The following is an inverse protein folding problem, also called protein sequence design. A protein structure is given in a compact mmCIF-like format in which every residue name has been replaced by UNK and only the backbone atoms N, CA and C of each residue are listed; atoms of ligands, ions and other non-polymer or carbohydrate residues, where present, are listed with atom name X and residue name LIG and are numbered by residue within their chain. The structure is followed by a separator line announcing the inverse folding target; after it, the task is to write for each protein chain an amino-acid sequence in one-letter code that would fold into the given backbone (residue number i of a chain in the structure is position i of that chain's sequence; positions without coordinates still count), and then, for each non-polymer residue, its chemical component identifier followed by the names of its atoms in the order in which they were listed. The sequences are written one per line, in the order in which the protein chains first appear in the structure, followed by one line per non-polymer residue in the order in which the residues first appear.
data_IF_575486167055
#
_entry.id   IF_575486167055
#
_cell.length_a   1.000
_cell.length_b   1.000
_cell.length_c   1.000
_cell.angle_alpha   90.00
_cell.angle_beta   90.00
_cell.angle_gamma   90.00
#
_symmetry.space_group_name_H-M   'P 1'
#
loop_
_entity.id
_entity.type
_entity.pdbx_description
1 polymer ?
#
# COMPACT_ATOMS: atom_id res chain seq x y z
N UNK A 1 9.83 -10.73 9.70
CA UNK A 1 10.90 -10.26 8.52
C UNK A 1 11.90 -10.65 8.28
N UNK A 2 12.60 -10.88 7.52
CA UNK A 2 13.63 -11.44 6.93
C UNK A 2 14.65 -10.60 6.74
N UNK A 3 14.71 -9.07 6.40
CA UNK A 3 15.77 -8.18 6.34
C UNK A 3 15.53 -7.31 7.13
N UNK A 4 16.89 -6.65 7.82
CA UNK A 4 16.65 -5.22 8.55
C UNK A 4 18.19 -4.52 8.31
N UNK A 5 17.91 -3.39 8.89
CA UNK A 5 19.05 -2.36 9.13
C UNK A 5 19.46 -2.70 10.22
N UNK A 6 21.07 -3.26 10.18
CA UNK A 6 22.02 -3.71 11.43
C UNK A 6 23.20 -2.96 11.23
N UNK A 7 23.70 -1.83 12.23
CA UNK A 7 24.64 -1.13 12.02
C UNK A 7 24.92 -0.91 10.80
N UNK A 8 23.94 0.33 10.22
CA UNK A 8 24.02 0.90 8.86
C UNK A 8 24.10 0.06 7.16
N UNK A 9 23.87 -1.27 7.73
CA UNK A 9 24.07 -2.20 6.06
C UNK A 9 22.74 -2.85 6.45
N UNK A 10 22.09 -2.89 5.23
CA UNK A 10 20.84 -3.95 4.87
C UNK A 10 21.62 -5.62 5.52
N UNK A 11 20.70 -6.26 6.42
CA UNK A 11 21.62 -7.51 6.50
C UNK A 11 20.14 -8.30 6.85
N UNK A 12 20.42 -9.75 6.15
CA UNK A 12 19.46 -11.12 6.34
C UNK A 12 19.09 -11.78 7.60
N UNK A 13 18.23 -11.95 7.66
CA UNK A 13 18.29 -12.30 9.42
C UNK A 13 19.16 -13.94 9.13
N UNK A 14 19.21 -14.63 8.30
CA UNK A 14 20.46 -15.86 7.79
C UNK A 14 21.72 -15.19 8.12
N UNK A 15 21.92 -14.01 7.73
CA UNK A 15 23.36 -13.37 7.55
C UNK A 15 23.75 -13.19 9.38
N UNK A 16 22.19 -13.08 9.81
CA UNK A 16 22.71 -12.23 11.12
C UNK A 16 22.86 -13.49 12.61
N UNK A 17 21.96 -14.59 11.94
CA UNK A 17 22.03 -15.74 12.61
C UNK A 17 24.01 -16.49 12.56
N UNK A 18 24.14 -16.19 11.46
CA UNK A 18 25.80 -16.44 11.54
C UNK A 18 26.79 -15.61 12.68
N UNK A 19 26.42 -14.68 12.62
CA UNK A 19 27.03 -13.57 13.24
C UNK A 19 27.86 -14.43 14.69
N UNK A 20 28.93 -13.76 15.00
CA UNK A 20 29.78 -14.43 16.51
C UNK A 20 28.52 -13.97 17.84
N UNK A 21 28.20 -14.80 18.45
CA UNK A 21 27.60 -14.78 19.57
C UNK A 21 27.74 -13.31 20.17
N UNK A 22 28.91 -12.96 20.52
CA UNK A 22 28.94 -11.51 20.99
C UNK A 22 28.29 -10.01 20.05
N UNK A 23 28.51 -10.01 18.53
CA UNK A 23 27.55 -9.37 17.85
C UNK A 23 26.17 -9.67 18.47
N UNK A 24 25.61 -11.27 18.16
CA UNK A 24 24.22 -10.96 18.00
C UNK A 24 23.51 -10.75 19.59
N UNK A 25 24.51 -10.99 21.09
CA UNK A 25 24.08 -10.63 22.30
C UNK A 25 24.03 -8.76 22.32
N UNK A 26 24.68 -8.00 21.44
CA UNK A 26 24.61 -6.81 21.55
C UNK A 26 24.98 -6.34 20.27
N UNK A 27 23.99 -6.60 19.56
CA UNK A 27 23.94 -6.22 17.93
C UNK A 27 23.95 -4.25 17.56
N UNK A 28 23.48 -3.53 18.53
CA UNK A 28 23.40 -1.92 18.67
C UNK A 28 21.66 -2.12 18.10
N UNK A 29 21.02 -0.84 17.85
CA UNK A 29 19.88 -0.51 17.15
C UNK A 29 19.40 -1.50 15.79
N UNK A 30 18.89 -2.29 15.67
CA UNK A 30 18.37 -2.51 14.21
C UNK A 30 17.20 -1.82 14.24
N UNK A 31 16.98 -1.29 12.68
CA UNK A 31 15.96 -0.90 11.96
C UNK A 31 14.83 -1.67 10.94
N UNK A 32 13.63 -1.17 11.00
CA UNK A 32 13.01 -2.15 9.89
C UNK A 32 13.92 -1.08 8.74
N UNK A 33 13.71 -1.92 7.26
CA UNK A 33 13.97 -0.96 5.69
C UNK A 33 12.90 -0.02 6.05
N UNK A 34 11.78 -0.30 5.54
CA UNK A 34 10.44 0.59 6.18
C UNK A 34 9.83 1.12 6.99
N UNK A 35 9.96 1.25 8.11
CA UNK A 35 9.35 2.26 8.75
C UNK A 35 10.50 2.47 9.58
N UNK A 36 11.90 2.10 9.74
CA UNK A 36 12.31 3.05 10.41
C UNK A 36 12.59 2.88 12.10
N UNK A 37 11.64 1.76 12.34
CA UNK A 37 11.32 1.67 13.73
C UNK A 37 12.29 0.34 14.16
N UNK A 38 12.83 0.47 15.58
CA UNK A 38 13.72 -0.55 16.16
C UNK A 38 12.93 -1.67 15.97
N UNK A 39 12.97 -2.46 15.66
CA UNK A 39 13.20 -3.98 15.92
C UNK A 39 14.33 -5.45 16.51
N UNK A 40 13.54 -6.35 16.90
CA UNK A 40 14.06 -7.16 17.56
C UNK A 40 14.91 -8.21 16.66
N UNK A 41 15.84 -8.97 16.71
CA UNK A 41 15.92 -10.53 16.25
C UNK A 41 15.14 -12.01 17.01
N UNK A 42 14.24 -12.51 16.72
CA UNK A 42 13.75 -13.54 17.50
C UNK A 42 14.27 -14.74 16.49
N UNK A 43 14.10 -15.79 17.81
CA UNK A 43 13.94 -16.81 17.43
C UNK A 43 15.31 -17.55 16.98
N UNK A 44 16.04 -16.55 17.54
CA UNK A 44 17.89 -17.16 16.68
C UNK A 44 18.43 -18.78 16.93
N UNK A 45 18.04 -19.05 18.05
CA UNK A 45 18.18 -20.51 18.31
C UNK A 45 17.24 -21.33 18.20
N UNK A 46 16.07 -21.02 17.80
CA UNK A 46 14.63 -21.88 18.12
C UNK A 46 14.77 -23.21 16.68
N UNK A 47 14.74 -24.15 16.91
CA UNK A 47 14.46 -25.48 16.20
C UNK A 47 13.29 -25.89 15.86
N UNK A 48 12.27 -25.43 16.26
CA UNK A 48 10.78 -25.04 15.85
C UNK A 48 10.29 -24.12 15.35
N UNK A 49 10.73 -22.75 15.37
CA UNK A 49 10.28 -21.39 14.91
C UNK A 49 11.20 -20.91 13.90
N UNK A 50 11.32 -20.54 12.90
CA UNK A 50 12.41 -20.08 11.83
C UNK A 50 12.58 -18.42 12.68
N UNK A 51 14.34 -18.18 12.40
CA UNK A 51 14.47 -16.59 13.32
C UNK A 51 13.65 -15.78 12.24
N UNK A 52 13.34 -14.73 12.61
CA UNK A 52 12.89 -13.56 12.19
C UNK A 52 13.18 -12.28 13.04
N UNK A 53 13.45 -10.81 12.33
CA UNK A 53 13.08 -9.73 12.89
C UNK A 53 11.76 -9.50 12.99
N UNK A 54 11.56 -9.00 14.42
CA UNK A 54 9.87 -8.67 14.74
C UNK A 54 9.80 -7.08 15.33
N UNK A 55 8.47 -6.49 14.61
CA UNK A 55 8.30 -5.37 14.98
C UNK A 55 7.85 -5.38 16.65
N UNK A 56 7.98 -4.16 17.58
CA UNK A 56 7.34 -3.72 18.64
C UNK A 56 6.15 -4.08 18.70
N UNK A 57 4.83 -4.06 19.50
CA UNK A 57 3.60 -3.76 19.11
C UNK A 57 3.72 -2.96 18.95
N UNK A 58 2.06 -2.95 18.27
CA UNK A 58 1.32 -1.70 17.54
C UNK A 58 1.18 -0.75 18.46
N UNK A 59 1.22 0.99 18.25
CA UNK A 59 0.94 2.23 19.30
C UNK A 59 -0.98 1.71 19.20
N UNK A 60 -1.02 2.29 20.22
CA UNK A 60 -2.85 2.39 20.28
C UNK A 60 -3.37 3.33 19.81
N UNK A 61 -4.50 3.07 19.20
CA UNK A 61 -5.35 3.84 17.57
C UNK A 61 -4.82 4.12 16.69
N UNK A 62 -3.49 3.58 16.36
CA UNK A 62 -2.92 3.36 15.08
C UNK A 62 -3.83 2.82 13.97
N UNK A 63 -4.27 2.95 12.66
CA UNK A 63 -5.21 2.22 11.74
C UNK A 63 -4.26 1.07 11.24
N UNK A 64 -4.61 0.11 11.29
CA UNK A 64 -4.08 -1.00 10.37
C UNK A 64 -3.28 -1.18 9.18
N UNK A 65 -3.89 0.16 8.59
CA UNK A 65 -3.97 0.57 7.03
C UNK A 65 -2.44 1.40 7.70
N UNK A 66 -2.23 2.20 8.75
CA UNK A 66 -1.47 2.97 9.07
C UNK A 66 0.23 2.46 9.66
N UNK A 67 -0.05 1.13 10.35
CA UNK A 67 0.74 0.57 10.30
C UNK A 67 2.00 0.25 9.43
N UNK A 68 2.80 -0.57 9.94
CA UNK A 68 4.31 -1.04 8.81
C UNK A 68 3.56 -2.36 8.30
N UNK A 69 3.86 -2.62 6.95
CA UNK A 69 3.38 -3.39 5.90
C UNK A 69 4.24 -4.67 6.64
N UNK A 70 5.66 -4.46 6.70
CA UNK A 70 6.70 -5.63 7.06
C UNK A 70 6.48 -5.90 8.63
N UNK A 71 4.99 -5.28 9.60
CA UNK A 71 4.97 -6.45 10.84
C UNK A 71 4.10 -7.11 10.30
N UNK A 72 3.19 -7.40 9.01
CA UNK A 72 2.57 -8.71 9.28
C UNK A 72 1.38 -8.82 10.19
N UNK A 73 1.21 -7.59 11.17
CA UNK A 73 0.07 -7.28 11.66
C UNK A 73 -1.36 -7.55 11.23
N UNK A 74 -1.56 -6.22 9.67
CA UNK A 74 -2.29 -6.20 8.97
C UNK A 74 -2.83 -7.69 7.85
N UNK A 75 -3.72 -8.06 8.08
CA UNK A 75 -3.91 -8.73 7.00
C UNK A 75 -3.89 -7.84 5.20
N UNK A 76 -4.16 -6.76 5.70
CA UNK A 76 -4.15 -5.67 4.40
C UNK A 76 -2.72 -5.22 3.85
N UNK A 77 -1.73 -5.04 4.81
CA UNK A 77 -0.48 -4.57 4.05
C UNK A 77 0.13 -5.57 3.74
N UNK A 78 -0.29 -7.21 3.89
CA UNK A 78 0.86 -8.05 3.66
C UNK A 78 1.24 -8.07 1.93
N UNK A 79 0.29 -7.47 1.31
CA UNK A 79 0.92 -7.10 -0.23
C UNK A 79 1.98 -6.11 -0.40
N UNK A 80 2.30 -6.06 0.37
CA UNK A 80 2.97 -4.38 -0.26
C UNK A 80 4.79 -4.53 0.71
N UNK A 81 4.70 -5.31 1.28
CA UNK A 81 5.96 -5.87 2.21
C UNK A 81 7.22 -6.07 1.86
N UNK A 82 7.08 -6.98 0.36
CA UNK A 82 7.84 -7.57 -0.48
C UNK A 82 8.01 -7.66 -1.56
N UNK A 83 7.92 -6.20 -2.13
CA UNK A 83 7.71 -5.57 -3.89
C UNK A 83 8.96 -5.49 -3.49
N UNK A 84 10.09 -5.73 -4.85
CA UNK A 84 10.89 -5.50 -5.31
C UNK A 84 11.42 -3.43 -5.35
N UNK A 85 12.10 -3.37 -5.60
CA UNK A 85 11.90 -1.45 -5.10
C UNK A 85 13.11 -0.99 -6.51
N UNK A 86 12.81 -0.40 -7.17
CA UNK A 86 13.60 0.87 -8.29
C UNK A 86 13.03 2.25 -7.80
N UNK A 87 13.81 3.08 -6.76
CA UNK A 87 13.79 4.43 -6.74
C UNK A 87 13.76 5.01 -8.23
N UNK A 88 14.90 4.87 -8.47
CA UNK A 88 14.83 6.02 -10.17
C UNK A 88 13.44 5.97 -11.03
N UNK A 89 13.13 4.58 -11.33
CA UNK A 89 11.77 4.76 -12.07
C UNK A 89 10.22 5.07 -11.29
N UNK A 90 10.62 4.78 -9.92
CA UNK A 90 9.42 5.52 -8.99
C UNK A 90 8.94 6.69 -9.21
N UNK A 91 10.27 7.48 -9.09
CA UNK A 91 10.41 9.24 -9.50
C UNK A 91 9.46 9.12 -10.35
N UNK A 92 9.70 8.98 -11.47
CA UNK A 92 9.21 9.09 -12.90
C UNK A 92 7.81 8.47 -12.85
N UNK A 93 7.59 7.15 -12.38
CA UNK A 93 6.09 6.99 -12.27
C UNK A 93 5.34 8.12 -11.44
N UNK A 94 5.61 8.60 -10.38
CA UNK A 94 5.07 9.44 -9.40
C UNK A 94 4.69 11.11 -9.87
N UNK A 95 6.20 11.35 -10.81
CA UNK A 95 5.83 12.31 -11.52
C UNK A 95 4.38 12.27 -12.63
N UNK A 96 4.55 11.16 -13.55
CA UNK A 96 3.57 10.83 -14.46
C UNK A 96 1.98 10.82 -14.16
N UNK A 97 2.29 10.05 -12.92
CA UNK A 97 1.22 9.92 -11.83
C UNK A 97 0.35 11.54 -11.63
N UNK A 98 0.97 12.15 -11.39
CA UNK A 98 0.64 13.41 -11.02
C UNK A 98 0.19 15.01 -12.17
N UNK A 99 0.29 14.45 -13.72
CA UNK A 99 0.16 14.95 -14.88
C UNK A 99 -1.34 14.96 -14.75
N UNK A 100 -1.97 16.12 -15.23
CA UNK A 100 -3.26 17.17 -15.31
C UNK A 100 -4.32 15.35 -15.66
N UNK A 101 -4.06 14.99 -16.64
CA UNK A 101 -4.56 13.62 -17.32
C UNK A 101 -4.82 12.19 -16.23
N UNK A 102 -3.63 12.24 -16.05
CA UNK A 102 -3.49 10.47 -15.09
C UNK A 102 -4.00 10.71 -13.61
N UNK A 103 -3.61 12.00 -12.98
CA UNK A 103 -4.22 12.12 -11.66
C UNK A 103 -5.96 12.11 -11.66
N UNK A 104 -6.85 12.91 -12.63
CA UNK A 104 -8.06 13.00 -12.85
C UNK A 104 -8.68 11.66 -13.39
N UNK A 105 -8.06 10.90 -14.17
CA UNK A 105 -8.19 9.96 -14.44
C UNK A 105 -8.54 8.45 -13.48
N UNK A 106 -7.75 8.72 -12.53
CA UNK A 106 -7.30 7.78 -11.17
C UNK A 106 -8.62 8.13 -10.32
N UNK A 107 -8.67 9.82 -9.95
CA UNK A 107 -9.91 10.34 -9.39
C UNK A 107 -11.17 9.58 -9.83
N UNK A 108 -11.02 10.36 -11.00
CA UNK A 108 -12.41 9.43 -11.77
C UNK A 108 -12.62 7.80 -11.41
N UNK A 109 -12.30 6.98 -12.05
CA UNK A 109 -11.71 5.82 -11.70
C UNK A 109 -11.82 5.45 -10.54
N UNK A 110 -11.66 5.99 -9.40
CA UNK A 110 -11.48 5.49 -7.67
C UNK A 110 -13.01 5.89 -7.45
N UNK A 111 -14.02 7.01 -7.80
CA UNK A 111 -14.92 7.11 -7.11
C UNK A 111 -15.88 6.70 -8.15
N UNK A 112 -16.12 6.04 -8.95
CA UNK A 112 -16.54 5.44 -10.08
C UNK A 112 -16.47 4.28 -9.20
N UNK A 113 -15.15 3.20 -8.71
CA UNK A 113 -15.71 2.14 -8.42
C UNK A 113 -16.31 1.97 -6.35
N UNK A 114 -16.07 3.42 -6.04
CA UNK A 114 -16.90 3.53 -4.72
C UNK A 114 -18.07 4.16 -4.95
N UNK A 115 -18.64 4.68 -5.89
CA UNK A 115 -20.04 5.23 -5.89
C UNK A 115 -20.12 6.48 -5.60
N UNK A 116 -20.53 7.42 -6.25
CA UNK A 116 -21.06 8.72 -6.04
C UNK A 116 -21.49 9.03 -4.49
N UNK A 117 -19.92 9.95 -3.95
CA UNK A 117 -20.05 10.53 -2.62
C UNK A 117 -18.95 9.94 -2.06
N UNK A 118 -19.05 9.06 -2.25
CA UNK A 118 -18.35 7.74 -1.46
C UNK A 118 -16.19 8.39 -1.41
N UNK A 119 -16.35 9.38 -2.21
CA UNK A 119 -14.50 9.57 -2.52
C UNK A 119 -14.71 11.01 -2.27
N UNK A 120 -14.97 11.80 -1.51
CA UNK A 120 -14.14 13.23 -0.93
C UNK A 120 -12.83 13.55 -1.47
N UNK A 121 -12.46 14.52 -2.03
CA UNK A 121 -11.18 14.62 -2.06
C UNK A 121 -10.35 14.58 -1.09
N UNK A 122 -10.19 14.66 0.14
CA UNK A 122 -9.71 14.44 1.45
C UNK A 122 -9.59 13.15 1.40
N UNK A 123 -10.25 12.27 1.12
CA UNK A 123 -10.12 10.76 1.07
C UNK A 123 -9.37 10.19 0.49
N UNK A 124 -8.93 10.92 -0.96
CA UNK A 124 -8.19 10.50 -1.94
C UNK A 124 -7.06 11.01 -1.85
N UNK A 125 -6.64 12.27 -1.12
CA UNK A 125 -5.59 12.68 -0.75
C UNK A 125 -5.47 11.58 0.26
N UNK A 126 -5.60 11.08 1.61
CA UNK A 126 -5.12 10.21 2.33
C UNK A 126 -4.88 8.80 2.03
N UNK A 127 -5.22 8.22 1.03
CA UNK A 127 -4.73 7.12 -0.32
C UNK A 127 -3.08 7.69 -0.81
N UNK A 128 -3.48 8.84 -0.95
CA UNK A 128 -1.81 8.87 -1.86
C UNK A 128 -0.85 9.33 -0.70
N UNK A 129 -1.35 9.94 0.12
CA UNK A 129 -0.15 9.90 1.18
C UNK A 129 0.31 8.31 2.21
N UNK A 130 -0.48 7.39 2.30
CA UNK A 130 -0.49 6.35 2.29
C UNK A 130 0.71 5.80 1.61
N UNK A 131 0.21 5.74 0.33
CA UNK A 131 0.80 5.57 -1.03
C UNK A 131 2.34 5.82 -1.45
N UNK A 132 2.13 7.03 -0.66
CA UNK A 132 3.92 8.12 -0.46
C UNK A 132 4.41 6.90 0.79
N UNK A 133 3.99 6.94 2.08
CA UNK A 133 4.59 6.28 3.20
C UNK A 133 5.08 4.81 2.71
N UNK A 134 4.07 4.52 1.90
CA UNK A 134 4.46 2.92 1.63
C UNK A 134 5.27 2.87 0.47
N UNK A 135 5.35 3.64 -0.51
CA UNK A 135 6.67 4.05 -1.52
C UNK A 135 6.52 3.10 -2.58
N UNK A 136 5.24 3.22 -2.99
CA UNK A 136 4.14 2.34 -4.06
C UNK A 136 5.08 2.32 -5.12
N UNK A 137 5.05 3.73 -5.41
CA UNK A 137 5.94 4.44 -6.42
C UNK A 137 6.98 3.61 -7.20
N UNK A 138 8.05 3.17 -5.76
CA UNK A 138 9.21 3.01 -6.51
C UNK A 138 8.82 1.39 -6.70
N UNK A 139 7.75 0.41 -6.83
CA UNK A 139 7.79 -0.62 -6.78
C UNK A 139 8.43 -1.30 -8.02
N UNK A 140 8.99 -2.40 -8.60
CA UNK A 140 10.12 -2.56 -9.37
C UNK A 140 8.37 -3.49 -10.89
N UNK A 141 9.01 -2.54 -11.79
CA UNK A 141 7.99 -2.67 -12.51
C UNK A 141 6.73 -2.01 -13.20
N UNK A 142 6.13 -1.28 -11.98
CA UNK A 142 4.67 -0.37 -12.15
C UNK A 142 4.68 0.41 -12.72
N UNK A 143 3.76 0.64 -13.35
CA UNK A 143 3.02 1.53 -14.24
C UNK A 143 2.17 2.54 -14.01
N UNK A 144 1.79 3.34 -14.67
CA UNK A 144 0.82 4.79 -14.14
C UNK A 144 -0.64 4.32 -14.17
N UNK A 145 -0.87 3.25 -15.14
CA UNK A 145 -2.45 2.91 -15.09
C UNK A 145 -2.57 1.64 -13.53
N UNK A 146 -1.32 1.14 -12.95
CA UNK A 146 -1.92 0.33 -12.06
C UNK A 146 -2.06 1.09 -10.81
N UNK A 147 -2.02 2.69 -10.68
CA UNK A 147 -1.99 2.89 -9.37
C UNK A 147 -3.45 3.20 -8.53
N UNK A 148 -4.04 3.94 -9.49
CA UNK A 148 -5.61 3.75 -8.97
C UNK A 148 -6.00 2.24 -8.35
N UNK A 149 -5.81 1.21 -9.04
CA UNK A 149 -6.11 0.28 -8.30
C UNK A 149 -5.51 -0.25 -6.70
N UNK A 150 -4.29 0.17 -7.06
CA UNK A 150 -3.56 0.13 -5.68
C UNK A 150 -3.83 1.16 -4.55
N UNK A 151 -4.55 2.58 -5.01
CA UNK A 151 -4.76 3.30 -4.10
C UNK A 151 -6.47 3.00 -3.57
N UNK A 152 -7.05 2.03 -4.36
CA UNK A 152 -8.11 1.87 -4.03
C UNK A 152 -8.03 0.41 -2.85
N UNK A 153 -7.22 -0.17 -2.59
CA UNK A 153 -6.80 -0.90 -1.16
C UNK A 153 -6.56 -0.48 -0.10
N UNK A 154 -6.02 0.98 0.00
CA UNK A 154 -5.52 1.99 0.89
C UNK A 154 -6.43 2.51 1.48
N UNK A 155 -7.63 2.72 1.85
CA UNK A 155 -8.64 3.24 2.25
C UNK A 155 -10.07 2.16 2.56
N UNK A 156 -10.88 3.12 3.59
CA UNK A 156 -12.03 2.08 3.92
C UNK A 156 -12.95 3.30 3.60
N UNK A 157 -14.22 2.64 3.10
CA UNK A 157 -15.27 3.65 2.38
C UNK A 157 -16.47 3.46 2.93
N UNK A 158 -17.09 4.18 3.51
CA UNK A 158 -18.85 4.38 4.04
C UNK A 158 -18.99 4.04 2.51
N UNK A 159 -20.24 3.07 2.43
CA UNK A 159 -20.85 3.05 1.04
C UNK A 159 -22.15 2.50 1.26
N UNK A 160 -23.30 3.65 1.25
CA UNK A 160 -24.79 3.47 1.39
C UNK A 160 -25.44 2.48 2.64
N UNK A 161 -24.46 2.24 3.42
CA UNK A 161 -24.98 1.55 4.37
C UNK A 161 -23.74 2.04 5.45
N UNK A 162 -24.28 1.91 6.78
CA UNK A 162 -23.64 2.31 8.27
C UNK A 162 -22.05 1.65 8.21
N UNK A 163 -21.59 0.49 7.37
CA UNK A 163 -20.72 -0.31 7.39
C UNK A 163 -19.75 0.26 6.77
N UNK A 164 -18.51 0.02 6.68
CA UNK A 164 -17.27 0.68 6.32
C UNK A 164 -16.85 -0.76 5.12
N UNK A 165 -16.27 -0.39 4.57
CA UNK A 165 -15.80 -1.26 3.28
C UNK A 165 -14.24 -1.18 2.76
N UNK A 166 -13.56 -2.25 2.02
CA UNK A 166 -12.35 -2.26 1.61
C UNK A 166 -12.31 -2.60 0.84
N UNK A 167 -11.07 -2.33 -0.38
CA UNK A 167 -10.53 -3.71 -1.24
C UNK A 167 -9.89 -4.44 -1.28
N UNK A 168 -9.50 -5.63 -1.60
CA UNK A 168 -8.55 -6.38 -1.30
C UNK A 168 -8.02 -7.28 -2.69
N UNK A 169 -7.39 -8.05 -3.06
CA UNK A 169 -7.18 -8.65 -4.40
C UNK A 169 -7.53 -9.66 -3.96
N UNK A 170 -7.62 -10.54 -4.88
CA UNK A 170 -8.18 -12.42 -5.43
C UNK A 170 -6.61 -12.69 -5.35
N UNK A 171 -7.15 -14.26 -5.19
CA UNK A 171 -6.12 -15.47 -5.38
C UNK A 171 -4.39 -14.88 -5.99
N UNK A 172 -4.04 -14.10 -5.36
CA UNK A 172 -2.56 -13.04 -5.38
C UNK A 172 -1.87 -13.14 -4.07
N UNK A 173 -0.33 -13.40 -3.81
CA UNK A 173 0.13 -13.26 -2.64
C UNK A 173 1.18 -11.70 -2.98
N UNK A 174 1.39 -11.18 -4.10
CA UNK A 174 1.84 -9.80 -4.66
C UNK A 174 1.23 -9.18 -5.08
N UNK A 175 1.53 -7.58 -4.86
CA UNK A 175 0.52 -6.63 -5.66
C UNK A 175 1.66 -6.36 -7.14
N UNK A 176 2.62 -6.99 -7.26
CA UNK A 176 2.75 -6.76 -8.34
C UNK A 176 3.05 -7.85 -9.94
N UNK A 177 1.59 -8.82 -9.48
CA UNK A 177 0.59 -9.39 -9.78
C UNK A 177 -0.03 -9.31 -10.44
N UNK A 178 -0.56 -7.44 -10.48
CA UNK A 178 -1.09 -6.32 -11.43
C UNK A 178 -0.78 -5.65 -13.04
N UNK A 179 0.75 -5.95 -12.90
CA UNK A 179 1.42 -5.63 -13.81
C UNK A 179 2.29 -6.84 -14.27
N UNK A 180 2.85 -7.94 -13.73
CA UNK A 180 3.64 -8.56 -14.09
C UNK A 180 2.92 -10.35 -14.20
N UNK A 181 1.93 -10.62 -14.39
CA UNK A 181 0.87 -11.61 -14.58
C UNK A 181 0.38 -11.51 -15.32
N UNK A 182 0.32 -12.82 -16.52
CA UNK A 182 -0.30 -12.53 -17.50
C UNK A 182 -1.71 -12.86 -17.54
N UNK A 183 -2.27 -13.55 -15.95
CA UNK A 183 -3.55 -13.69 -15.74
C UNK A 183 -4.23 -12.64 -15.18
N UNK A 184 -5.81 -12.42 -15.39
CA UNK A 184 -6.12 -11.40 -15.24
C UNK A 184 -6.08 -11.21 -13.44
N UNK A 185 -5.81 -10.33 -12.74
CA UNK A 185 -5.97 -10.18 -11.18
C UNK A 185 -7.28 -9.42 -11.03
N UNK A 186 -7.95 -9.59 -9.83
CA UNK A 186 -9.12 -9.06 -9.67
C UNK A 186 -9.26 -8.82 -8.35
N UNK A 187 -9.82 -7.73 -8.29
CA UNK A 187 -9.92 -6.92 -6.55
C UNK A 187 -11.85 -6.72 -6.57
N UNK A 188 -11.86 -7.53 -5.37
CA UNK A 188 -13.45 -7.61 -4.41
C UNK A 188 -13.50 -6.77 -3.68
N UNK A 189 -14.53 -6.52 -2.81
CA UNK A 189 -14.88 -5.02 -1.84
C UNK A 189 -15.55 -6.11 -0.60
N UNK A 190 -14.94 -5.92 0.82
CA UNK A 190 -15.15 -6.45 1.72
C UNK A 190 -15.80 -5.90 2.79
N UNK A 191 -16.87 -6.10 3.40
CA UNK A 191 -16.94 -5.47 4.61
C UNK A 191 -15.48 -5.38 6.34
N UNK A 192 -15.63 -3.94 6.22
CA UNK A 192 -14.50 -3.67 7.18
C UNK A 192 -14.36 -4.63 8.57
N UNK A 193 -15.87 -4.82 8.98
CA UNK A 193 -15.94 -5.52 10.44
C UNK A 193 -15.91 -7.02 10.16
N UNK A 194 -16.40 -7.69 9.37
CA UNK A 194 -16.37 -9.39 9.48
C UNK A 194 -15.61 -9.83 7.99
N UNK A 195 -14.92 -8.78 7.25
CA UNK A 195 -13.75 -9.31 6.48
C UNK A 195 -14.51 -9.98 5.09
N UNK A 196 -16.03 -10.13 5.07
CA UNK A 196 -16.97 -11.06 4.23
C UNK A 196 -17.84 -9.82 3.14
N UNK A 197 -17.17 -10.85 1.79
CA UNK A 197 -17.30 -10.22 0.57
C UNK A 197 -18.77 -9.23 0.70
N UNK A 198 -18.32 -8.15 0.07
CA UNK A 198 -20.13 -7.24 -0.08
C UNK A 198 -20.54 -7.60 -1.37
N UNK A 199 -21.70 -8.40 -2.18
CA UNK A 199 -21.79 -8.58 -3.00
C UNK A 199 -22.45 -7.50 -4.08
N UNK A 200 -22.59 -6.71 -3.33
CA UNK A 200 -22.80 -4.92 -4.30
C UNK A 200 -22.33 -3.97 -2.87
N UNK A 201 -21.82 -2.98 -3.43
CA UNK A 201 -21.41 -1.52 -2.96
C UNK A 201 -21.92 -1.06 -3.87
N UNK A 202 -22.61 0.17 -4.00
CA UNK A 202 -22.95 1.22 -4.38
C UNK A 202 -23.31 0.99 -6.00
N UNK A 203 -24.40 -0.02 -5.75
CA UNK A 203 -24.71 -1.54 -7.05
C UNK A 203 -24.00 -1.77 -7.86
N UNK A 204 -22.52 -1.63 -7.65
CA UNK A 204 -21.76 -2.34 -8.29
C UNK A 204 -21.34 -3.46 -8.10
N UNK A 205 -20.74 -4.61 -8.86
CA UNK A 205 -20.60 -6.38 -8.44
C UNK A 205 -19.09 -6.25 -8.20
N UNK A 206 -18.85 -7.38 -7.35
CA UNK A 206 -18.03 -7.71 -7.05
C UNK A 206 -17.61 -9.77 -8.02
N UNK A 207 -16.89 -9.64 -8.33
CA UNK A 207 -15.31 -9.28 -8.28
C UNK A 207 -14.91 -8.30 -9.79
N UNK A 208 -14.01 -7.43 -10.10
CA UNK A 208 -14.14 -7.00 -11.06
C UNK A 208 -12.07 -7.41 -11.51
N UNK A 209 -12.19 -8.10 -12.96
CA UNK A 209 -10.80 -7.76 -13.11
C UNK A 209 -9.98 -6.04 -13.51
N UNK A 210 -9.10 -6.51 -13.17
CA UNK A 210 -8.14 -5.17 -13.40
C UNK A 210 -7.37 -5.17 -15.03
N UNK A 211 -7.95 -4.03 -15.50
CA UNK A 211 -7.44 -4.02 -16.78
C UNK A 211 -6.64 -2.71 -16.63
N UNK A 212 -5.66 -2.40 -17.99
CA UNK A 212 -5.39 -1.18 -18.74
C UNK A 212 -6.25 -0.34 -18.76
N UNK A 213 -7.47 -0.35 -19.23
CA UNK A 213 -8.60 0.25 -20.03
C UNK A 213 -9.46 0.70 -18.79
N UNK A 214 -9.50 0.34 -17.96
CA UNK A 214 -10.25 0.92 -16.76
C UNK A 214 -9.91 2.11 -16.24
N UNK A 215 -8.94 2.40 -16.32
CA UNK A 215 -8.54 4.13 -16.01
C UNK A 215 -8.33 5.15 -17.38
N UNK A 216 -8.39 4.26 -18.44
CA UNK A 216 -8.07 5.07 -19.85
C UNK A 216 -9.55 5.69 -20.37
N UNK A 217 -10.60 5.08 -20.17
CA UNK A 217 -11.84 5.41 -20.08
C UNK A 217 -12.80 6.28 -19.44
N UNK A 218 -12.13 6.27 -18.25
CA UNK A 218 -13.05 7.41 -17.15
C UNK A 218 -13.12 8.84 -17.96
N UNK A 219 -14.59 9.87 -17.62
CA UNK A 219 -15.30 10.37 -18.56
C UNK A 219 -14.26 11.69 -17.18
N UNK A 220 -13.60 12.67 -17.59
CA UNK A 220 -12.98 13.80 -16.27
C UNK A 220 -13.30 15.02 -17.06
N UNK A 221 -14.43 15.19 -17.78
CA UNK A 221 -14.36 16.68 -18.23
C UNK A 221 -15.84 17.53 -17.56
N UNK A 222 -16.04 17.06 -16.56
CA UNK A 222 -16.56 18.00 -14.83
C UNK A 222 -15.14 18.28 -13.56
N UNK A 223 -14.39 17.82 -14.57
CA UNK A 223 -13.03 17.88 -13.52
C UNK A 223 -12.89 19.40 -13.93
N UNK A 224 -12.55 20.64 -12.76
CA UNK A 224 -11.87 21.69 -13.63
C UNK A 224 -10.05 21.54 -14.12
N UNK A 225 -9.81 22.53 -14.79
CA UNK A 225 -8.76 22.54 -15.21
C UNK A 225 -7.61 23.01 -14.19
N UNK A 226 -6.70 22.34 -13.60
CA UNK A 226 -5.62 22.70 -12.01
C UNK A 226 -5.99 21.89 -11.18
N UNK A 227 -6.51 20.62 -11.51
CA UNK A 227 -6.48 19.56 -10.63
C UNK A 227 -5.54 19.30 -9.55
N UNK A 228 -4.41 18.85 -10.44
CA UNK A 228 -3.03 18.63 -9.77
C UNK A 228 -3.09 19.53 -9.18
N UNK A 229 -2.75 20.56 -9.46
CA UNK A 229 -1.59 21.56 -8.46
C UNK A 229 -2.56 21.75 -7.32
N UNK A 230 -3.69 21.79 -7.39
CA UNK A 230 -4.82 21.86 -5.96
C UNK A 230 -4.41 20.53 -4.84
N UNK A 231 -4.03 19.57 -5.43
CA UNK A 231 -3.36 18.05 -5.03
C UNK A 231 -1.86 18.41 -4.51
N UNK A 232 -1.58 18.66 -4.96
CA UNK A 232 -0.18 18.97 -4.86
C UNK A 232 0.19 20.16 -3.58
N UNK A 233 -0.33 21.37 -4.14
CA UNK A 233 -0.34 22.63 -3.10
C UNK A 233 -0.97 22.10 -1.41
N UNK A 234 -2.06 20.91 -1.75
CA UNK A 234 -3.19 20.77 -0.77
C UNK A 234 -2.03 19.96 0.62
N UNK A 235 -1.22 18.71 -0.53
CA UNK A 235 -0.01 18.50 0.49
C UNK A 235 1.41 18.73 1.22
N UNK A 236 1.32 19.95 0.33
CA UNK A 236 2.25 20.68 1.56
C UNK A 236 2.45 21.49 2.70
N UNK A 237 1.06 22.14 2.30
CA UNK A 237 0.33 22.99 3.90
C UNK A 237 0.50 21.82 4.83
N UNK A 238 0.27 20.63 4.68
CA UNK A 238 -0.11 19.27 5.81
C UNK A 238 1.58 18.69 6.13
N UNK A 239 2.41 19.17 5.48
CA UNK A 239 3.80 18.87 6.27
C UNK A 239 4.53 19.84 6.91
N UNK A 240 3.91 20.83 7.26
CA UNK A 240 4.61 21.99 8.13
C UNK A 240 3.88 22.05 9.16
N UNK A 241 3.28 21.45 9.84
CA UNK A 241 2.94 21.23 11.04
C UNK A 241 3.22 20.03 11.67
#
# INVERSE_FOLDING_TARGET
MQYAEVRGREMSIREFCHKPEDFRSNPGKIYCLECRVVVTAKAINSLAVPAHFSHPPSPQGLSDLDDCSRAARSRRLRWFGEEDRDKQRGLRVRRAFFEEGAIKAAYAFCRKCVGNGNLPLIKFEEMIRRADRLDIWSYAGIEVWCVPHILLLLADFAVDTNQACHFALVKTSKISAIWHDPKPVRIKKLFSDSGNQAEKIAGLPNPHPITKCDVANVDTSWMKSNFSKKLVESGHRRRST
#
